data_IF_883554162841
#
_entry.id   IF_883554162841
#
_cell.length_a   1.000
_cell.length_b   1.000
_cell.length_c   1.000
_cell.angle_alpha   90.00
_cell.angle_beta   90.00
_cell.angle_gamma   90.00
#
_symmetry.space_group_name_H-M   'P 1'
#
loop_
_entity.id
_entity.type
_entity.pdbx_description
1 polymer ?
#
# COMPACT_ATOMS: atom_id res chain seq x y z
N UNK A 1 36.63 24.94 -0.19
CA UNK A 1 35.28 24.91 -0.04
C UNK A 1 35.06 23.60 0.35
N UNK A 2 34.11 23.43 1.51
CA UNK A 2 33.96 21.95 1.75
C UNK A 2 32.19 21.93 1.15
N UNK A 3 32.02 20.63 0.63
CA UNK A 3 30.77 20.25 0.49
C UNK A 3 30.41 19.62 1.15
N UNK A 4 29.22 19.54 1.57
CA UNK A 4 28.27 19.16 3.01
C UNK A 4 27.03 18.47 1.93
N UNK A 5 27.14 17.12 2.15
CA UNK A 5 25.94 16.31 1.61
C UNK A 5 25.67 15.45 2.55
N UNK A 6 24.02 15.85 2.40
CA UNK A 6 22.94 15.92 3.82
C UNK A 6 21.99 14.34 3.25
N UNK A 7 22.88 13.22 3.74
CA UNK A 7 21.82 12.11 3.36
C UNK A 7 20.58 11.76 3.76
N UNK A 8 19.35 11.43 3.40
CA UNK A 8 18.30 10.83 4.43
C UNK A 8 18.77 9.37 4.76
N UNK A 9 18.44 9.55 6.31
CA UNK A 9 18.80 8.60 6.90
C UNK A 9 18.11 7.18 6.33
N UNK A 10 18.74 6.01 6.47
CA UNK A 10 18.03 4.86 6.00
C UNK A 10 17.54 4.17 7.02
N UNK A 11 15.32 4.42 6.41
CA UNK A 11 15.05 3.25 7.33
C UNK A 11 14.68 2.05 6.62
N UNK A 12 14.93 1.25 7.82
CA UNK A 12 14.62 -0.05 7.20
C UNK A 12 13.39 -0.63 8.02
N UNK A 13 12.45 -0.51 7.02
CA UNK A 13 11.07 -1.12 6.95
C UNK A 13 10.90 -2.64 6.77
N UNK A 14 10.47 -2.99 7.91
CA UNK A 14 9.91 -4.81 7.90
C UNK A 14 9.06 -4.91 7.88
N UNK A 15 8.20 -6.01 6.44
CA UNK A 15 6.80 -6.11 5.95
C UNK A 15 6.51 -7.48 6.52
N UNK A 16 5.67 -7.94 7.22
CA UNK A 16 5.08 -9.23 7.93
C UNK A 16 3.65 -9.13 7.45
N UNK A 17 3.24 -10.57 7.09
CA UNK A 17 2.30 -11.06 7.05
C UNK A 17 1.42 -11.12 8.43
N UNK A 18 0.18 -10.53 8.92
CA UNK A 18 -0.13 -10.62 10.51
C UNK A 18 -1.41 -10.83 9.89
N UNK A 19 -2.32 -10.97 9.26
CA UNK A 19 -3.52 -10.72 9.01
C UNK A 19 -4.23 -9.60 9.42
N UNK A 20 -5.48 -9.46 10.19
CA UNK A 20 -6.02 -8.15 10.52
C UNK A 20 -5.77 -7.57 11.91
N UNK A 21 -5.11 -8.25 12.77
CA UNK A 21 -4.76 -8.40 14.20
C UNK A 21 -4.66 -7.37 14.79
N UNK A 22 -3.93 -6.32 13.67
CA UNK A 22 -3.67 -4.68 14.34
C UNK A 22 -4.75 -4.00 13.55
N UNK A 23 -5.68 -4.18 12.97
CA UNK A 23 -6.11 -3.14 12.13
C UNK A 23 -7.39 -2.36 13.26
N UNK A 24 -8.00 -2.90 13.78
CA UNK A 24 -9.01 -2.36 14.90
C UNK A 24 -8.65 -0.95 15.81
N UNK A 25 -7.42 -1.97 16.71
CA UNK A 25 -6.77 -1.06 17.70
C UNK A 25 -5.23 -0.31 17.10
N UNK A 26 -5.22 -0.65 16.00
CA UNK A 26 -4.06 0.80 15.44
C UNK A 26 -4.37 1.49 14.30
N UNK A 27 -5.08 0.91 12.92
CA UNK A 27 -4.79 1.51 12.01
C UNK A 27 -6.22 1.67 11.72
N UNK A 28 -7.42 1.44 12.04
CA UNK A 28 -8.89 1.37 11.30
C UNK A 28 -9.41 3.26 11.69
N UNK A 29 -8.67 3.54 12.92
CA UNK A 29 -9.56 5.03 13.01
C UNK A 29 -8.41 6.42 12.20
N UNK A 30 -7.30 5.73 11.74
CA UNK A 30 -6.54 6.33 10.46
C UNK A 30 -7.19 6.02 8.98
N UNK A 31 -7.83 5.16 8.45
CA UNK A 31 -8.82 4.96 7.64
C UNK A 31 -9.67 5.79 7.41
N UNK A 32 -9.76 6.45 5.88
CA UNK A 32 -10.86 7.31 6.10
C UNK A 32 -12.58 6.91 6.12
N UNK A 33 -13.05 5.35 5.51
CA UNK A 33 -14.03 5.06 5.53
C UNK A 33 -14.24 4.27 6.96
N UNK A 34 -13.23 4.27 7.88
CA UNK A 34 -13.31 3.37 9.00
C UNK A 34 -13.87 1.75 9.13
N UNK A 35 -13.99 0.94 8.28
CA UNK A 35 -14.35 0.10 7.73
C UNK A 35 -13.44 -1.59 8.74
N UNK A 36 -14.05 -1.85 9.56
CA UNK A 36 -13.58 -3.24 9.97
C UNK A 36 -13.13 -4.41 8.75
N UNK A 37 -12.34 -5.19 9.46
CA UNK A 37 -11.84 -6.14 8.20
C UNK A 37 -12.59 -6.62 6.93
N UNK A 38 -11.49 -6.82 6.15
CA UNK A 38 -12.42 -6.96 4.51
C UNK A 38 -12.15 -8.72 4.74
N UNK A 39 -13.24 -9.43 4.29
CA UNK A 39 -13.09 -10.96 3.92
C UNK A 39 -12.34 -11.09 3.20
N UNK A 40 -12.03 -12.33 3.05
CA UNK A 40 -11.52 -13.50 1.57
C UNK A 40 -10.04 -12.08 1.47
N UNK A 41 -9.24 -11.83 2.04
CA UNK A 41 -8.22 -11.02 1.93
C UNK A 41 -7.38 -11.26 3.54
N UNK A 42 -5.86 -10.59 3.12
CA UNK A 42 -5.13 -10.77 3.69
C UNK A 42 -4.53 -9.25 4.48
N UNK A 43 -3.37 -9.35 5.11
CA UNK A 43 -3.06 -8.35 5.54
C UNK A 43 -1.47 -7.88 6.13
N UNK A 44 -0.72 -6.92 5.37
CA UNK A 44 1.10 -7.03 6.33
C UNK A 44 0.57 -5.22 6.67
N UNK A 45 1.70 -5.89 7.90
CA UNK A 45 1.97 -4.47 8.45
C UNK A 45 3.69 -4.08 8.60
N UNK A 46 3.80 -3.03 8.01
CA UNK A 46 5.38 -2.82 8.48
C UNK A 46 5.13 -2.13 9.25
N UNK A 47 6.79 -2.42 10.43
CA UNK A 47 7.00 -2.27 11.42
C UNK A 47 8.80 -1.50 10.97
N UNK A 48 9.01 -0.35 12.24
CA UNK A 48 9.93 0.03 11.78
C UNK A 48 10.83 0.12 13.31
N UNK A 49 12.07 -0.63 14.00
CA UNK A 49 12.31 -0.67 15.02
C UNK A 49 11.16 -1.05 16.12
N UNK A 50 10.92 -2.24 15.31
CA UNK A 50 9.68 -3.10 16.02
C UNK A 50 8.36 -2.68 16.54
N UNK A 51 8.11 -1.04 16.08
CA UNK A 51 7.28 -0.75 16.26
C UNK A 51 6.27 -0.28 14.82
N UNK A 52 4.89 -1.02 14.94
CA UNK A 52 3.67 -1.15 13.83
C UNK A 52 3.66 0.59 13.36
N UNK A 53 3.98 0.84 11.90
CA UNK A 53 3.71 2.19 11.29
C UNK A 53 3.04 2.02 9.75
N UNK A 54 2.87 1.14 8.89
CA UNK A 54 2.09 1.08 8.10
C UNK A 54 1.42 -0.12 8.26
N UNK A 55 0.07 -0.16 7.45
CA UNK A 55 -0.91 -1.41 6.95
C UNK A 55 -1.27 -1.29 5.43
N UNK A 56 -1.39 -2.26 4.80
CA UNK A 56 -2.19 -2.84 3.74
C UNK A 56 -2.91 -3.83 3.32
N UNK A 57 -4.04 -4.26 3.33
CA UNK A 57 -5.04 -4.98 2.78
C UNK A 57 -4.75 -5.21 1.33
N UNK A 58 -4.79 -6.62 1.07
CA UNK A 58 -4.86 -7.65 -0.21
C UNK A 58 -5.77 -8.66 -0.40
N UNK A 59 -6.33 -8.12 -1.29
CA UNK A 59 -7.57 -9.01 -1.67
C UNK A 59 -7.84 -9.36 -3.35
N UNK A 60 -8.52 -10.10 -3.52
CA UNK A 60 -8.85 -10.54 -5.27
C UNK A 60 -9.74 -10.33 -5.96
N UNK A 61 -9.38 -10.23 -7.22
CA UNK A 61 -10.56 -9.40 -8.30
C UNK A 61 -10.13 -9.86 -9.41
N UNK A 62 -10.63 -9.18 -10.17
CA UNK A 62 -11.05 -9.46 -11.82
C UNK A 62 -10.88 -8.53 -12.48
N UNK A 63 -9.85 -8.71 -13.20
CA UNK A 63 -9.88 -7.16 -14.58
C UNK A 63 -9.96 -7.86 -15.76
N UNK A 64 -11.10 -7.46 -16.39
CA UNK A 64 -11.33 -7.83 -17.72
C UNK A 64 -11.51 -9.68 -16.93
N UNK A 65 -10.78 -10.41 -18.33
CA UNK A 65 -10.81 -11.99 -17.77
C UNK A 65 -9.71 -12.58 -16.87
N UNK A 66 -8.97 -11.62 -16.40
CA UNK A 66 -7.36 -11.87 -15.66
C UNK A 66 -7.99 -11.81 -14.10
N UNK A 67 -7.74 -12.55 -13.20
CA UNK A 67 -7.76 -12.33 -12.11
C UNK A 67 -6.24 -11.28 -11.80
N UNK A 68 -6.60 -10.50 -10.92
CA UNK A 68 -5.38 -9.76 -10.25
C UNK A 68 -5.69 -9.46 -8.75
N UNK A 69 -4.63 -8.99 -7.89
CA UNK A 69 -5.11 -8.67 -6.60
C UNK A 69 -5.43 -7.28 -6.58
N UNK A 70 -5.94 -6.75 -5.45
CA UNK A 70 -6.02 -5.57 -4.98
C UNK A 70 -5.51 -4.70 -3.92
N UNK A 71 -4.42 -4.02 -3.55
CA UNK A 71 -4.65 -3.30 -2.38
C UNK A 71 -5.69 -2.75 -1.68
N UNK A 72 -5.81 -2.62 -0.94
CA UNK A 72 -6.93 -1.50 -0.07
C UNK A 72 -6.53 -1.98 1.51
N UNK A 73 -7.59 -0.55 1.87
CA UNK A 73 -6.97 -0.17 3.62
C UNK A 73 -5.94 -0.24 3.73
N UNK A 74 -4.94 0.63 3.18
CA UNK A 74 -3.32 1.19 3.15
C UNK A 74 -3.98 2.44 4.08
N UNK A 75 -3.25 2.58 4.87
CA UNK A 75 -3.06 3.17 6.22
C UNK A 75 -1.32 3.47 6.42
N UNK A 76 -0.75 4.75 6.39
CA UNK A 76 0.35 5.20 7.27
C UNK A 76 0.25 5.48 8.43
N UNK A 77 0.61 5.68 9.77
CA UNK A 77 0.85 5.98 10.71
C UNK A 77 0.99 7.76 10.69
N UNK A 78 0.27 8.99 11.30
CA UNK A 78 0.46 10.25 10.55
C UNK A 78 2.32 10.74 10.58
N UNK A 79 2.88 10.02 12.26
CA UNK A 79 4.27 10.60 12.28
C UNK A 79 5.26 9.67 11.07
N UNK A 80 4.62 8.91 10.53
CA UNK A 80 5.59 8.07 9.50
C UNK A 80 4.52 8.85 8.24
N UNK A 81 4.20 9.75 7.76
CA UNK A 81 3.88 10.42 7.10
C UNK A 81 5.03 11.14 6.34
N UNK A 82 5.15 10.86 4.63
CA UNK A 82 6.46 11.63 3.92
C UNK A 82 7.52 10.86 4.28
N UNK A 83 7.99 10.15 4.69
CA UNK A 83 8.97 9.19 5.07
C UNK A 83 9.10 8.53 3.99
N UNK A 84 8.20 7.97 2.97
CA UNK A 84 7.98 7.02 1.73
C UNK A 84 8.14 5.39 2.25
N UNK A 85 7.47 5.10 3.34
CA UNK A 85 7.02 4.19 4.14
C UNK A 85 6.12 3.11 3.29
N UNK A 86 5.01 4.13 2.80
CA UNK A 86 3.79 3.75 1.92
C UNK A 86 3.67 3.46 0.83
N UNK A 87 4.56 4.30 -0.05
CA UNK A 87 5.17 3.81 -1.02
C UNK A 87 5.99 2.54 -1.24
N UNK A 88 7.05 2.43 -0.39
CA UNK A 88 7.80 0.87 0.30
C UNK A 88 6.81 0.14 0.34
N UNK A 89 5.88 0.14 1.00
CA UNK A 89 5.31 -1.16 1.42
C UNK A 89 4.32 -1.45 0.09
N UNK A 90 3.76 -0.03 -0.20
CA UNK A 90 2.79 -0.50 -1.50
C UNK A 90 3.37 -1.30 -2.79
N UNK A 91 4.89 -0.65 -2.96
CA UNK A 91 5.67 -1.68 -4.27
C UNK A 91 5.53 -2.86 -3.59
N UNK A 92 6.12 -3.06 -2.19
CA UNK A 92 6.37 -4.64 -1.80
C UNK A 92 5.53 -5.58 -2.09
N UNK A 93 4.14 -5.17 -1.76
CA UNK A 93 3.13 -5.85 -1.70
C UNK A 93 2.48 -6.08 -3.16
N UNK A 94 2.61 -5.42 -3.97
CA UNK A 94 2.44 -5.65 -5.41
C UNK A 94 3.76 -6.59 -6.30
N UNK A 95 4.80 -6.55 -6.17
CA UNK A 95 5.89 -7.40 -6.21
C UNK A 95 5.98 -8.46 -5.52
N UNK A 96 5.31 -9.10 -4.58
CA UNK A 96 4.85 -10.44 -4.04
C UNK A 96 3.60 -10.90 -4.52
N UNK A 97 2.82 -9.80 -5.47
CA UNK A 97 1.86 -11.17 -6.21
C UNK A 97 1.98 -10.80 -7.45
N UNK A 98 3.32 -9.94 -8.37
CA UNK A 98 3.72 -10.46 -9.08
C UNK A 98 4.83 -11.65 -9.48
N UNK A 99 5.70 -11.88 -8.21
CA UNK A 99 6.12 -12.95 -8.09
C UNK A 99 5.55 -14.41 -7.53
N UNK A 100 4.42 -14.09 -7.37
CA UNK A 100 3.44 -15.70 -7.18
C UNK A 100 3.04 -15.88 -5.87
N UNK A 101 3.83 -14.91 -5.06
CA UNK A 101 4.00 -15.14 -3.76
C UNK A 101 3.21 -14.21 -2.88
N UNK A 102 2.16 -13.88 -3.22
CA UNK A 102 1.24 -12.95 -2.75
C UNK A 102 0.11 -13.41 -1.70
N UNK A 103 -1.03 -12.89 -1.97
CA UNK A 103 -2.56 -13.67 -1.73
C UNK A 103 -3.45 -14.32 -2.80
N UNK A 104 -3.07 -13.95 -3.39
CA UNK A 104 -3.27 -14.60 -4.77
C UNK A 104 -2.57 -15.99 -5.00
N UNK A 105 -1.47 -15.89 -4.93
CA UNK A 105 -0.58 -17.22 -5.00
C UNK A 105 -0.31 -17.73 -6.56
N UNK A 106 -0.38 -16.70 -7.57
CA UNK A 106 -0.11 -16.66 -9.17
C UNK A 106 0.37 -15.51 -9.15
N UNK A 107 1.17 -15.31 -10.41
CA UNK A 107 1.69 -14.38 -10.87
C UNK A 107 0.68 -13.22 -11.25
N UNK A 108 0.49 -12.02 -10.60
CA UNK A 108 -0.79 -11.39 -11.27
C UNK A 108 -0.54 -9.78 -10.72
N UNK A 109 -0.83 -8.97 -12.03
CA UNK A 109 -0.88 -7.22 -11.62
C UNK A 109 -1.55 -7.19 -9.95
N UNK A 110 -1.51 -5.76 -9.01
CA UNK A 110 -2.02 -5.31 -8.38
C UNK A 110 -2.66 -4.43 -8.96
N UNK A 111 -4.08 -4.11 -8.57
CA UNK A 111 -4.72 -2.40 -8.64
C UNK A 111 -4.93 -1.91 -7.38
N UNK A 112 -4.82 -0.71 -7.52
CA UNK A 112 -4.57 0.45 -6.42
C UNK A 112 -5.85 1.67 -6.94
N UNK A 113 -6.05 2.04 -6.20
CA UNK A 113 -7.02 3.18 -6.22
C UNK A 113 -6.63 4.08 -4.85
N UNK A 114 -6.41 5.47 -5.38
CA UNK A 114 -6.28 6.65 -3.95
C UNK A 114 -6.63 7.87 -4.55
N UNK A 115 -7.61 8.23 -3.67
CA UNK A 115 -7.72 9.83 -3.92
C UNK A 115 -6.83 10.41 -3.43
N UNK A 116 -5.53 10.32 -2.96
CA UNK A 116 -4.79 11.05 -2.21
C UNK A 116 -3.50 11.79 -2.91
N UNK A 117 -4.07 13.35 -3.33
CA UNK A 117 -3.17 13.69 -4.20
C UNK A 117 -1.39 13.58 -4.41
N UNK A 118 -0.59 13.54 -3.19
CA UNK A 118 0.75 13.38 -3.36
C UNK A 118 0.84 11.87 -3.53
N UNK A 119 -0.33 10.86 -3.07
CA UNK A 119 0.52 9.39 -3.51
C UNK A 119 0.28 9.29 -4.77
N UNK A 120 -0.75 9.70 -5.54
CA UNK A 120 -1.39 9.82 -6.86
C UNK A 120 -0.17 10.32 -7.88
N UNK A 121 0.09 11.58 -7.31
CA UNK A 121 1.53 12.15 -8.37
C UNK A 121 2.87 11.42 -8.16
N UNK A 122 3.24 10.60 -6.80
CA UNK A 122 4.16 9.37 -7.16
C UNK A 122 4.04 8.34 -7.51
N UNK A 123 2.84 7.91 -7.71
CA UNK A 123 2.64 6.86 -8.49
C UNK A 123 2.90 7.21 -9.80
N UNK A 124 2.18 8.03 -10.44
CA UNK A 124 2.28 9.05 -11.58
C UNK A 124 3.80 8.90 -12.16
N UNK A 125 4.62 9.22 -11.52
CA UNK A 125 5.87 9.28 -11.79
C UNK A 125 7.02 7.69 -11.63
N UNK A 126 6.40 7.12 -11.06
CA UNK A 126 6.79 5.08 -10.97
C UNK A 126 6.89 4.48 -12.31
N UNK A 127 7.63 4.26 -12.39
CA UNK A 127 8.14 3.23 -13.72
C UNK A 127 7.60 2.20 -12.98
N UNK A 128 7.26 1.31 -12.07
CA UNK A 128 6.67 0.28 -11.46
C UNK A 128 5.10 0.30 -11.73
N UNK A 129 4.28 1.54 -11.64
CA UNK A 129 2.45 2.05 -11.22
C UNK A 129 2.44 2.23 -13.25
N UNK A 130 1.40 1.94 -13.19
CA UNK A 130 0.77 3.16 -14.63
C UNK A 130 -0.69 2.87 -14.43
N UNK A 131 -1.14 4.33 -14.09
CA UNK A 131 -2.22 4.79 -14.28
C UNK A 131 -3.35 4.33 -15.70
N UNK A 132 -4.36 3.43 -15.54
CA UNK A 132 -5.45 2.67 -15.96
C UNK A 132 -6.71 3.59 -16.00
N UNK A 133 -6.92 4.41 -15.28
CA UNK A 133 -8.09 4.98 -15.47
C UNK A 133 -7.84 6.20 -13.95
N UNK A 134 -8.70 7.32 -14.75
CA UNK A 134 -9.20 8.54 -13.71
C UNK A 134 -10.54 9.00 -13.34
N UNK A 135 -10.84 8.92 -12.46
CA UNK A 135 -12.24 9.56 -12.38
C UNK A 135 -12.08 10.92 -10.98
N UNK A 136 -12.95 11.94 -11.23
CA UNK A 136 -13.38 13.07 -10.79
C UNK A 136 -14.39 12.51 -9.78
N UNK A 137 -13.90 13.03 -8.58
CA UNK A 137 -15.33 12.77 -7.33
C UNK A 137 -16.73 13.13 -7.62
N UNK A 138 -17.52 12.61 -7.67
CA UNK A 138 -18.63 12.42 -7.84
C UNK A 138 -19.41 12.13 -9.58
N UNK A 139 -18.40 11.97 -10.30
CA UNK A 139 -18.38 10.80 -11.81
C UNK A 139 -19.20 9.94 -11.69
N UNK A 140 -20.39 10.18 -11.97
CA UNK A 140 -21.30 8.76 -12.47
C UNK A 140 -20.78 7.43 -13.80
N UNK A 141 -19.98 8.08 -14.29
CA UNK A 141 -19.62 7.68 -15.74
C UNK A 141 -19.32 6.24 -15.96
#
# INVERSE_FOLDING_TARGET
MNELVLEKPAIELVMRETGWDYWESLFERWHYLALGPMPYSTAYVGFVDDQPVCHIGMSGMVAGRQRAARACRMVVLPEWMGAGVGTAMLDWAAERELQGEGFIGAKVPTYFHTNHPALAFVLRRSLKWRQVSSRLYGDKG
#
